data_IF_705884415198
#
_entry.id   IF_705884415198
#
_cell.length_a   1.000
_cell.length_b   1.000
_cell.length_c   1.000
_cell.angle_alpha   90.00
_cell.angle_beta   90.00
_cell.angle_gamma   90.00
#
_symmetry.space_group_name_H-M   'P 1'
#
loop_
_entity.id
_entity.type
_entity.pdbx_description
1 polymer ?
#
# COMPACT_ATOMS: atom_id res chain seq x y z
N UNK A 1 -19.41 20.35 -20.16
CA UNK A 1 -18.37 20.60 -19.44
C UNK A 1 -17.59 19.74 -18.50
N UNK A 2 -16.58 19.50 -19.37
CA UNK A 2 -15.33 18.72 -18.74
C UNK A 2 -14.93 19.68 -17.76
N UNK A 3 -14.68 18.78 -16.50
CA UNK A 3 -13.70 19.26 -15.75
C UNK A 3 -12.55 19.54 -15.52
N UNK A 4 -11.87 20.68 -15.08
CA UNK A 4 -10.82 21.50 -15.42
C UNK A 4 -9.68 20.12 -15.44
N UNK A 5 -8.44 20.30 -16.35
CA UNK A 5 -7.45 19.14 -16.44
C UNK A 5 -6.40 19.45 -16.20
N UNK A 6 -6.68 19.73 -14.66
CA UNK A 6 -5.57 19.40 -13.41
C UNK A 6 -6.24 19.68 -12.38
N UNK A 7 -7.37 19.10 -11.91
CA UNK A 7 -7.93 19.05 -10.74
C UNK A 7 -7.25 17.51 -9.74
N UNK A 8 -6.84 18.22 -8.54
CA UNK A 8 -6.00 17.02 -7.29
C UNK A 8 -6.81 16.63 -6.91
N UNK A 9 -8.06 16.69 -7.15
CA UNK A 9 -9.59 16.13 -6.51
C UNK A 9 -10.12 15.27 -7.20
N UNK A 10 -9.73 14.70 -8.34
CA UNK A 10 -10.83 14.40 -9.62
C UNK A 10 -10.52 12.74 -9.57
N UNK A 11 -9.64 12.08 -8.85
CA UNK A 11 -9.93 10.48 -8.27
C UNK A 11 -10.39 10.45 -6.82
N UNK A 12 -10.83 11.48 -6.34
CA UNK A 12 -11.33 11.74 -5.31
C UNK A 12 -13.09 11.09 -5.32
N UNK A 13 -13.79 10.27 -4.27
CA UNK A 13 -15.00 9.98 -4.75
C UNK A 13 -16.10 11.01 -4.95
N UNK A 14 -16.01 12.59 -3.61
CA UNK A 14 -16.54 13.34 -3.92
C UNK A 14 -15.96 14.42 -3.94
N UNK A 15 -15.25 15.03 -5.49
CA UNK A 15 -14.04 15.49 -5.83
C UNK A 15 -14.53 17.40 -5.12
N UNK A 16 -16.08 17.55 -5.28
CA UNK A 16 -16.25 19.00 -4.60
C UNK A 16 -16.18 19.15 -3.29
N UNK A 17 -16.72 18.39 -2.77
CA UNK A 17 -16.86 18.24 -1.31
C UNK A 17 -15.35 18.03 -0.47
N UNK A 18 -14.20 17.41 -1.39
CA UNK A 18 -12.99 17.41 -1.00
C UNK A 18 -12.22 18.85 -1.31
N UNK A 19 -12.44 19.43 -2.48
CA UNK A 19 -12.00 20.88 -2.59
C UNK A 19 -12.73 21.97 -1.87
N UNK A 20 -13.97 21.94 -1.56
CA UNK A 20 -14.28 22.68 -0.04
C UNK A 20 -13.44 22.80 1.07
N UNK A 21 -13.08 21.26 1.13
CA UNK A 21 -12.55 20.98 2.46
C UNK A 21 -10.94 21.19 3.32
N UNK A 22 -10.58 21.20 1.82
CA UNK A 22 -8.93 20.63 1.90
C UNK A 22 -8.23 21.77 0.70
N UNK A 23 -6.87 21.79 0.52
CA UNK A 23 -6.04 22.87 -0.44
C UNK A 23 -4.80 21.83 -0.57
N UNK A 24 -4.16 22.05 -1.40
CA UNK A 24 -2.97 21.28 -0.88
C UNK A 24 -2.13 22.97 -1.61
N UNK A 25 -0.95 23.15 -0.81
CA UNK A 25 -0.06 24.75 -0.89
C UNK A 25 0.99 24.24 -0.84
N UNK A 26 2.07 25.01 -1.57
CA UNK A 26 3.74 24.92 -1.66
C UNK A 26 4.19 25.47 -0.26
N UNK A 27 4.70 24.85 0.40
CA UNK A 27 5.04 25.04 1.92
C UNK A 27 7.03 25.84 1.68
N UNK A 28 7.57 25.30 0.82
CA UNK A 28 9.04 25.54 0.79
C UNK A 28 9.78 24.46 -0.63
N UNK A 29 10.94 24.87 -0.81
CA UNK A 29 11.99 23.67 -1.14
C UNK A 29 12.33 22.45 -0.67
N UNK A 30 11.88 22.19 0.65
CA UNK A 30 12.76 21.32 1.39
C UNK A 30 11.23 20.53 1.59
N UNK A 31 10.40 20.58 2.06
CA UNK A 31 9.32 20.00 2.14
C UNK A 31 8.24 20.11 1.04
N UNK A 32 9.18 20.88 0.04
CA UNK A 32 7.59 20.49 -1.26
C UNK A 32 6.35 21.15 -0.86
N UNK A 33 4.82 20.36 -1.32
CA UNK A 33 4.13 20.35 -1.30
C UNK A 33 3.38 19.98 0.25
N UNK A 34 2.25 20.07 0.38
CA UNK A 34 1.35 20.20 1.95
C UNK A 34 -0.05 20.19 1.73
N UNK A 35 -0.89 19.41 2.48
CA UNK A 35 -2.07 19.28 2.51
C UNK A 35 -3.01 20.37 3.88
N UNK A 36 -3.42 20.86 3.33
CA UNK A 36 -4.11 22.04 4.53
C UNK A 36 -5.50 21.76 4.30
N UNK A 37 -5.75 22.06 6.18
CA UNK A 37 -7.45 22.22 5.68
C UNK A 37 -7.99 23.30 6.15
N UNK A 38 -8.66 23.50 5.46
CA UNK A 38 -9.95 24.91 4.45
C UNK A 38 -10.74 25.12 5.65
N UNK A 39 -11.42 24.15 6.54
CA UNK A 39 -12.22 24.40 7.11
C UNK A 39 -12.01 23.54 8.59
N UNK A 40 -12.82 23.75 9.63
CA UNK A 40 -12.34 22.74 10.75
C UNK A 40 -12.93 21.61 10.41
N UNK A 41 -12.16 20.14 10.84
CA UNK A 41 -12.64 18.82 10.38
C UNK A 41 -12.39 17.76 12.38
N UNK A 42 -13.53 17.27 12.64
CA UNK A 42 -13.59 16.40 13.66
C UNK A 42 -12.57 15.25 13.90
N UNK A 43 -11.98 14.96 15.10
CA UNK A 43 -11.26 13.71 15.41
C UNK A 43 -12.89 12.58 14.87
N UNK A 44 -12.41 11.70 13.78
CA UNK A 44 -13.10 10.38 13.29
C UNK A 44 -13.81 10.78 11.81
N UNK A 45 -13.72 11.69 11.90
CA UNK A 45 -14.45 12.29 10.00
C UNK A 45 -13.42 11.73 9.15
N UNK A 46 -14.04 11.13 8.12
CA UNK A 46 -13.76 11.22 6.90
C UNK A 46 -13.29 12.34 6.46
N UNK A 47 -12.04 12.78 5.93
CA UNK A 47 -11.39 14.05 5.10
C UNK A 47 -11.58 13.76 3.63
N UNK A 48 -11.10 12.58 3.13
CA UNK A 48 -11.31 12.01 2.05
C UNK A 48 -11.35 10.93 1.27
N UNK A 49 -12.42 10.11 0.33
CA UNK A 49 -12.04 8.86 0.33
C UNK A 49 -10.98 9.07 -1.64
N UNK A 50 -10.30 8.59 -1.57
CA UNK A 50 -9.68 8.28 -2.93
C UNK A 50 -9.46 7.30 -3.86
N UNK A 51 -9.47 7.13 -5.25
CA UNK A 51 -9.09 6.18 -5.76
C UNK A 51 -7.78 6.25 -6.19
N UNK A 52 -7.30 4.98 -6.45
CA UNK A 52 -5.60 5.34 -6.79
C UNK A 52 -5.23 5.26 -8.52
N UNK A 53 -4.40 6.02 -8.68
CA UNK A 53 -4.24 6.34 -10.67
C UNK A 53 -4.20 5.08 -10.85
N UNK A 54 -3.04 4.03 -10.14
CA UNK A 54 -2.61 2.79 -10.95
C UNK A 54 -2.66 1.81 -9.33
N UNK A 55 -3.03 0.83 -9.35
CA UNK A 55 -2.35 -0.41 -8.42
C UNK A 55 -2.13 -1.45 -8.88
N UNK A 56 -1.43 -2.17 -8.28
CA UNK A 56 -1.05 -3.55 -8.42
C UNK A 56 -0.77 -4.75 -7.26
N UNK A 57 -0.90 -5.80 -7.18
CA UNK A 57 -0.70 -6.69 -6.17
C UNK A 57 0.97 -6.79 -6.55
N UNK A 58 1.61 -7.29 -5.13
CA UNK A 58 2.74 -7.72 -4.98
C UNK A 58 2.73 -8.78 -5.97
N UNK A 59 4.20 -9.07 -6.56
CA UNK A 59 4.49 -10.25 -6.85
C UNK A 59 5.10 -11.36 -5.90
N UNK A 60 5.30 -11.17 -4.92
CA UNK A 60 5.21 -12.19 -4.11
C UNK A 60 4.07 -12.65 -3.37
N UNK A 61 3.00 -11.73 -3.14
CA UNK A 61 1.50 -12.45 -2.49
C UNK A 61 0.83 -13.67 -3.61
N UNK A 62 1.08 -12.65 -4.90
CA UNK A 62 0.76 -13.54 -6.67
C UNK A 62 1.48 -14.90 -5.93
N UNK A 63 2.55 -15.05 -6.35
CA UNK A 63 3.29 -16.29 -5.94
C UNK A 63 2.71 -17.23 -4.97
N UNK A 64 2.73 -16.48 -3.50
CA UNK A 64 2.65 -17.25 -2.82
C UNK A 64 0.74 -17.67 -3.09
N UNK A 65 0.26 -17.59 -3.82
CA UNK A 65 -1.19 -17.56 -4.19
C UNK A 65 -1.95 -16.88 -3.47
N UNK A 66 -1.62 -15.37 -2.87
CA UNK A 66 -2.74 -14.69 -2.79
C UNK A 66 -3.80 -14.27 -3.41
N UNK A 67 -5.57 -14.21 -3.13
CA UNK A 67 -6.45 -14.30 -5.00
C UNK A 67 -6.84 -12.84 -4.56
N UNK A 68 -6.33 -12.12 -5.05
CA UNK A 68 -6.63 -10.70 -4.90
C UNK A 68 -8.04 -10.51 -6.39
N UNK A 69 -8.61 -9.24 -6.37
CA UNK A 69 -9.36 -8.75 -7.71
C UNK A 69 -7.88 -7.71 -8.58
N UNK A 70 -7.71 -8.48 -9.65
CA UNK A 70 -6.51 -7.61 -9.96
C UNK A 70 -7.04 -6.02 -10.31
N UNK A 71 -8.35 -5.50 -10.37
CA UNK A 71 -8.41 -4.25 -10.69
C UNK A 71 -8.51 -3.58 -8.63
N UNK A 72 -9.50 -4.16 -8.01
CA UNK A 72 -10.02 -3.37 -6.87
C UNK A 72 -9.03 -3.80 -5.60
N UNK A 73 -7.92 -4.67 -5.87
CA UNK A 73 -7.36 -5.48 -4.64
C UNK A 73 -8.16 -5.99 -3.58
N UNK A 74 -9.16 -6.01 -4.00
CA UNK A 74 -10.09 -6.80 -2.99
C UNK A 74 -10.02 -8.49 -3.08
N UNK A 75 -9.85 -8.78 -1.78
CA UNK A 75 -9.75 -10.36 -1.41
C UNK A 75 -10.77 -11.14 -1.79
N UNK A 76 -10.00 -12.24 -3.04
CA UNK A 76 -11.10 -13.18 -3.33
C UNK A 76 -11.23 -14.60 -3.14
N UNK A 77 -11.08 -14.45 -1.53
CA UNK A 77 -11.05 -15.46 -0.66
C UNK A 77 -11.33 -15.16 0.51
N UNK A 78 -12.32 -16.10 1.16
CA UNK A 78 -12.72 -15.77 3.14
C UNK A 78 -11.41 -15.68 3.57
N UNK A 79 -11.35 -15.88 5.07
CA UNK A 79 -10.05 -15.29 6.24
C UNK A 79 -9.56 -17.33 6.49
N UNK A 80 -10.95 -17.44 6.34
CA UNK A 80 -10.59 -19.47 6.73
C UNK A 80 -9.75 -19.95 5.63
N UNK A 81 -9.70 -19.65 4.06
CA UNK A 81 -9.77 -20.09 3.22
C UNK A 81 -7.85 -19.58 2.96
N UNK A 82 -7.76 -18.23 3.22
CA UNK A 82 -6.76 -17.52 3.42
C UNK A 82 -5.87 -17.93 4.04
N UNK A 83 -6.35 -18.15 5.48
CA UNK A 83 -5.40 -18.65 6.85
C UNK A 83 -5.02 -20.67 6.91
N UNK A 84 -5.68 -21.46 6.13
CA UNK A 84 -5.73 -22.74 6.12
C UNK A 84 -4.73 -22.76 4.48
N UNK A 85 -4.17 -21.58 3.85
CA UNK A 85 -3.39 -21.85 3.15
C UNK A 85 -2.12 -20.61 3.24
N UNK A 86 -2.27 -20.03 4.18
CA UNK A 86 -0.89 -19.40 4.49
C UNK A 86 -0.21 -20.26 5.77
N UNK A 87 -0.85 -20.61 6.69
CA UNK A 87 -0.48 -21.38 7.43
C UNK A 87 -0.46 -23.26 7.28
N UNK A 88 -0.54 -23.16 5.99
CA UNK A 88 0.06 -25.37 5.31
C UNK A 88 -0.84 -25.78 6.03
N UNK A 89 -2.12 -25.39 6.97
CA UNK A 89 -3.05 -26.28 7.99
C UNK A 89 -4.53 -26.53 7.14
N UNK A 90 -4.88 -27.47 6.18
CA UNK A 90 -6.21 -27.53 5.64
C UNK A 90 -7.51 -27.94 6.43
N UNK A 91 -7.07 -28.44 7.70
CA UNK A 91 -8.23 -28.61 8.79
C UNK A 91 -8.02 -27.39 9.73
N UNK A 92 -7.39 -26.44 9.62
CA UNK A 92 -7.70 -24.99 10.11
C UNK A 92 -9.12 -24.63 10.01
N UNK A 93 -9.50 -24.17 11.22
CA UNK A 93 -11.08 -23.72 11.27
C UNK A 93 -11.09 -22.15 11.99
N UNK A 94 -11.55 -21.30 11.66
CA UNK A 94 -11.22 -20.05 12.31
C UNK A 94 -13.02 -19.78 13.18
N UNK A 95 -12.52 -19.02 14.29
CA UNK A 95 -13.71 -18.61 14.72
C UNK A 95 -14.43 -17.16 14.48
N UNK A 96 -16.32 -17.53 14.22
CA UNK A 96 -16.50 -16.50 13.39
C UNK A 96 -16.31 -16.01 11.85
N UNK A 97 -16.59 -17.41 11.41
CA UNK A 97 -16.15 -17.22 9.98
C UNK A 97 -16.98 -16.34 8.81
N UNK A 98 -18.25 -16.19 9.42
CA UNK A 98 -18.94 -14.86 8.63
C UNK A 98 -18.78 -13.64 9.00
N UNK A 99 -17.41 -13.36 9.43
CA UNK A 99 -17.16 -11.96 9.98
C UNK A 99 -16.38 -11.20 8.67
N UNK A 100 -15.89 -12.18 8.28
CA UNK A 100 -15.21 -12.21 6.75
C UNK A 100 -16.29 -13.50 5.33
N UNK A 101 -16.95 -12.81 4.93
CA UNK A 101 -17.61 -12.93 3.69
C UNK A 101 -17.22 -12.86 2.21
N UNK A 102 -16.74 -13.89 1.83
CA UNK A 102 -16.45 -13.59 -0.03
C UNK A 102 -17.29 -13.85 -0.70
N UNK A 103 -18.26 -13.01 -1.61
CA UNK A 103 -18.90 -13.31 -2.75
C UNK A 103 -18.43 -13.74 -3.79
N UNK A 104 -18.07 -15.40 -4.19
CA UNK A 104 -17.41 -16.14 -4.78
C UNK A 104 -18.55 -16.37 -6.25
N UNK A 105 -19.69 -16.05 -5.85
CA UNK A 105 -20.69 -15.94 -7.11
C UNK A 105 -20.71 -14.69 -7.98
N UNK A 106 -20.02 -13.71 -7.56
CA UNK A 106 -19.94 -12.46 -8.27
C UNK A 106 -18.48 -12.78 -9.27
N UNK A 107 -17.43 -13.60 -8.64
CA UNK A 107 -16.22 -13.02 -9.40
C UNK A 107 -15.99 -14.02 -10.69
N UNK A 108 -15.37 -13.26 -11.20
CA UNK A 108 -15.18 -13.04 -13.25
C UNK A 108 -13.68 -13.59 -13.37
N UNK A 109 -13.57 -14.20 -14.33
CA UNK A 109 -12.25 -14.44 -15.06
C UNK A 109 -11.97 -13.46 -16.59
N UNK A 110 -10.98 -13.05 -16.32
CA UNK A 110 -10.96 -12.58 -18.30
C UNK A 110 -11.24 -14.00 -19.06
N UNK A 111 -11.55 -13.91 -20.10
CA UNK A 111 -12.20 -14.67 -20.57
C UNK A 111 -10.78 -14.89 -21.61
N UNK A 112 -9.94 -14.27 -21.81
CA UNK A 112 -8.66 -14.06 -22.83
C UNK A 112 -7.23 -14.83 -21.75
N UNK A 113 -7.19 -14.17 -20.38
CA UNK A 113 -5.67 -14.33 -19.63
C UNK A 113 -6.26 -14.84 -18.51
N UNK A 114 -7.07 -15.10 -18.21
CA UNK A 114 -7.70 -15.85 -17.07
C UNK A 114 -7.59 -14.97 -15.47
N UNK A 115 -6.98 -13.88 -15.30
CA UNK A 115 -6.65 -13.35 -14.41
C UNK A 115 -8.51 -12.70 -13.76
N UNK A 116 -8.36 -12.93 -12.42
CA UNK A 116 -9.74 -12.69 -11.54
C UNK A 116 -10.34 -11.58 -11.28
N UNK A 117 -11.27 -11.14 -11.43
CA UNK A 117 -12.05 -9.89 -10.67
C UNK A 117 -13.22 -9.98 -9.73
N UNK A 118 -13.55 -9.67 -9.22
CA UNK A 118 -14.57 -9.79 -8.13
C UNK A 118 -15.98 -9.25 -8.22
N UNK A 119 -15.97 -8.83 -9.67
CA UNK A 119 -17.49 -8.41 -10.20
C UNK A 119 -17.07 -7.88 -11.65
N UNK A 120 -17.94 -7.91 -12.51
CA UNK A 120 -18.17 -7.52 -14.17
C UNK A 120 -17.89 -6.03 -14.02
N UNK A 121 -18.38 -5.37 -12.96
CA UNK A 121 -18.09 -3.89 -12.99
C UNK A 121 -16.23 -3.73 -13.20
N UNK A 122 -15.34 -4.27 -12.20
CA UNK A 122 -14.16 -4.27 -11.62
C UNK A 122 -13.57 -4.76 -13.20
N UNK A 123 -14.16 -6.18 -13.74
CA UNK A 123 -13.44 -6.54 -14.90
C UNK A 123 -13.62 -5.41 -16.05
N UNK A 124 -14.75 -5.00 -16.24
CA UNK A 124 -14.94 -3.62 -16.85
C UNK A 124 -14.24 -2.27 -17.25
N UNK A 125 -14.25 -1.93 -15.85
CA UNK A 125 -12.96 -1.21 -15.14
C UNK A 125 -11.79 -0.87 -15.31
N UNK A 126 -11.76 -2.59 -15.40
CA UNK A 126 -9.54 -2.72 -15.54
C UNK A 126 -9.73 -2.58 -17.03
N UNK A 127 -10.53 -3.06 -18.12
CA UNK A 127 -10.43 -3.29 -19.31
C UNK A 127 -10.67 -1.87 -19.93
N UNK A 128 -11.24 -1.28 -19.47
CA UNK A 128 -11.17 0.38 -19.85
C UNK A 128 -9.74 1.37 -19.37
N UNK A 129 -9.20 1.13 -18.50
CA UNK A 129 -7.73 1.37 -17.74
C UNK A 129 -6.84 1.04 -18.25
N UNK A 130 -6.92 0.03 -18.08
CA UNK A 130 -5.35 -0.78 -18.47
C UNK A 130 -4.79 -1.93 -19.22
N UNK A 131 -6.04 -2.89 -18.63
CA UNK A 131 -6.12 -3.90 -19.15
C UNK A 131 -5.60 -4.69 -20.47
N UNK A 132 -6.63 -3.88 -21.32
CA UNK A 132 -7.20 -4.44 -22.87
C UNK A 132 -5.41 -4.28 -23.64
N UNK A 133 -4.52 -3.40 -23.14
CA UNK A 133 -3.49 -2.97 -23.62
C UNK A 133 -2.25 -3.96 -23.01
N UNK A 134 -2.40 -4.75 -21.78
CA UNK A 134 -1.50 -6.05 -21.26
C UNK A 134 -2.24 -7.46 -20.91
N UNK A 135 -3.12 -7.51 -21.69
CA UNK A 135 -4.03 -8.56 -22.13
C UNK A 135 -3.36 -9.19 -23.42
N UNK A 136 -2.30 -10.01 -22.70
CA UNK A 136 -1.91 -10.48 -24.67
C UNK A 136 -1.82 -11.93 -24.22
N UNK A 137 -3.16 -12.57 -24.01
CA UNK A 137 -3.56 -13.98 -23.86
C UNK A 137 -3.44 -15.07 -22.81
N UNK A 138 -3.77 -15.80 -22.63
CA UNK A 138 -3.43 -17.23 -21.63
C UNK A 138 -1.58 -16.94 -21.63
N UNK A 139 -0.99 -16.60 -19.98
CA UNK A 139 -0.26 -16.48 -19.11
C UNK A 139 0.66 -17.21 -18.09
N UNK A 140 -0.63 -17.65 -17.50
CA UNK A 140 -0.15 -18.10 -16.85
C UNK A 140 1.46 -19.11 -16.25
N UNK A 141 1.75 -19.95 -17.65
CA UNK A 141 2.35 -21.15 -17.75
C UNK A 141 3.37 -21.01 -19.08
N UNK A 142 3.01 -19.43 -19.24
CA UNK A 142 3.91 -19.40 -20.62
C UNK A 142 5.16 -18.91 -20.42
N UNK A 143 6.52 -19.06 -20.34
CA UNK A 143 7.69 -18.43 -20.17
C UNK A 143 8.44 -17.66 -20.67
N UNK A 144 7.78 -17.46 -21.91
CA UNK A 144 7.86 -16.54 -23.42
C UNK A 144 7.23 -15.42 -23.08
N UNK A 145 5.80 -15.21 -21.71
CA UNK A 145 5.23 -13.86 -21.71
C UNK A 145 6.03 -13.00 -21.37
N UNK A 146 5.78 -11.69 -22.17
CA UNK A 146 6.25 -10.76 -22.01
C UNK A 146 6.57 -9.84 -20.83
N UNK A 147 5.29 -10.11 -20.20
CA UNK A 147 4.88 -9.95 -18.33
C UNK A 147 5.50 -10.88 -17.74
N UNK A 148 5.22 -11.74 -17.80
CA UNK A 148 5.91 -12.73 -17.30
C UNK A 148 7.18 -12.94 -16.93
N UNK A 149 8.43 -12.47 -18.12
CA UNK A 149 9.96 -12.28 -18.71
C UNK A 149 10.04 -10.87 -17.38
N UNK A 150 9.67 -10.07 -17.10
CA UNK A 150 9.78 -9.18 -16.44
C UNK A 150 9.31 -8.75 -15.21
N UNK A 151 8.70 -9.72 -14.47
CA UNK A 151 8.05 -9.98 -13.33
C UNK A 151 9.35 -11.09 -12.79
N UNK A 152 9.40 -11.74 -13.62
CA UNK A 152 10.83 -13.03 -13.02
C UNK A 152 11.85 -12.51 -12.53
N UNK A 153 12.29 -11.24 -13.75
CA UNK A 153 13.56 -10.33 -13.98
C UNK A 153 13.59 -9.58 -12.35
N UNK A 154 12.47 -8.91 -12.47
CA UNK A 154 12.21 -8.19 -11.18
C UNK A 154 12.38 -8.88 -9.50
N UNK A 155 11.53 -9.89 -9.69
CA UNK A 155 11.89 -11.37 -8.54
C UNK A 155 13.30 -11.42 -8.19
N UNK A 156 14.03 -11.51 -9.15
CA UNK A 156 15.64 -12.34 -9.06
C UNK A 156 16.83 -10.95 -8.50
N UNK A 157 15.49 -9.66 -8.58
CA UNK A 157 16.56 -8.35 -8.39
C UNK A 157 15.95 -8.18 -6.84
N UNK A 158 14.65 -8.26 -6.65
CA UNK A 158 14.06 -7.71 -5.47
C UNK A 158 13.75 -9.26 -4.41
N UNK A 159 14.40 -9.56 -3.14
CA UNK A 159 13.64 -10.32 -2.59
C UNK A 159 12.62 -10.14 -1.57
N UNK A 160 12.11 -10.43 -1.11
CA UNK A 160 10.52 -10.13 -0.33
C UNK A 160 10.86 -9.81 1.29
N UNK A 161 10.29 -8.92 2.03
CA UNK A 161 9.25 -8.42 1.28
C UNK A 161 9.20 -7.41 0.50
N UNK A 162 8.81 -6.95 -1.15
CA UNK A 162 8.69 -6.45 -2.10
C UNK A 162 7.70 -4.64 -1.38
N UNK A 163 8.46 -3.78 -1.77
CA UNK A 163 8.30 -2.47 -1.33
C UNK A 163 7.61 -1.82 -2.74
N UNK A 164 8.13 -2.18 -3.58
CA UNK A 164 7.30 -1.78 -4.82
C UNK A 164 7.12 -2.68 -6.09
N UNK A 165 5.69 -2.51 -6.97
CA UNK A 165 5.69 -3.63 -7.98
C UNK A 165 6.00 -2.84 -9.33
N UNK A 166 7.03 -3.97 -9.87
CA UNK A 166 7.14 -3.79 -11.14
C UNK A 166 5.87 -3.19 -12.32
N UNK A 167 4.52 -3.94 -12.44
CA UNK A 167 3.48 -3.98 -12.78
C UNK A 167 2.81 -2.59 -12.56
N UNK A 168 2.92 -1.88 -11.35
CA UNK A 168 2.43 -0.56 -11.11
C UNK A 168 3.22 0.12 -12.53
N UNK A 169 4.55 0.06 -12.96
CA UNK A 169 4.90 0.69 -13.95
C UNK A 169 4.54 0.45 -15.74
N UNK A 170 4.24 -0.60 -15.76
CA UNK A 170 3.42 -1.64 -17.01
C UNK A 170 1.97 -0.75 -17.23
N UNK A 171 1.52 -1.08 -15.99
CA UNK A 171 0.01 -0.42 -15.16
C UNK A 171 0.24 1.27 -16.24
N UNK A 172 0.97 1.94 -15.83
CA UNK A 172 0.94 3.58 -16.39
C UNK A 172 1.36 3.57 -17.41
N UNK A 173 1.91 3.12 -18.28
CA UNK A 173 2.44 2.64 -19.49
C UNK A 173 0.97 2.15 -20.45
N UNK A 174 0.54 1.42 -20.07
CA UNK A 174 -1.14 0.89 -20.37
C UNK A 174 -1.75 1.81 -20.56
N UNK A 175 -2.26 2.68 -19.26
CA UNK A 175 -3.52 3.65 -18.94
C UNK A 175 -2.88 5.06 -20.18
N UNK A 176 -1.86 5.43 -19.63
CA UNK A 176 -1.39 5.94 -22.05
C UNK A 176 -2.03 5.83 -22.72
N UNK A 177 -1.03 4.62 -22.83
CA UNK A 177 -1.79 3.60 -24.23
C UNK A 177 -3.07 3.49 -24.42
N UNK A 178 -4.36 3.33 -23.28
CA UNK A 178 -5.50 3.10 -23.89
C UNK A 178 -6.14 4.59 -23.76
N UNK A 179 -5.65 5.53 -23.38
CA UNK A 179 -5.90 6.98 -23.54
C UNK A 179 -6.68 7.79 -22.79
N UNK A 180 -6.20 7.50 -21.37
CA UNK A 180 -6.39 8.11 -19.94
C UNK A 180 -5.06 9.40 -20.03
N UNK A 181 -4.68 10.20 -21.09
CA UNK A 181 -3.98 10.93 -21.13
C UNK A 181 -3.54 12.19 -20.16
N UNK A 182 -5.01 12.62 -20.03
CA UNK A 182 -5.68 14.03 -19.28
C UNK A 182 -5.34 13.36 -17.90
N UNK A 183 -5.40 12.56 -17.14
CA UNK A 183 -5.42 11.98 -15.76
C UNK A 183 -3.64 11.96 -15.43
N UNK A 184 -2.76 11.59 -16.45
CA UNK A 184 -1.40 11.66 -15.91
C UNK A 184 -0.83 12.52 -16.72
N UNK A 185 -1.35 13.47 -17.91
CA UNK A 185 -0.94 14.94 -18.24
C UNK A 185 -0.34 15.77 -16.59
N UNK A 186 -1.82 15.48 -15.82
CA UNK A 186 -1.69 16.55 -14.55
C UNK A 186 -0.44 15.94 -13.91
N UNK A 187 -0.73 15.20 -13.78
CA UNK A 187 1.04 13.94 -12.83
C UNK A 187 2.38 14.81 -13.35
N UNK A 188 2.25 14.66 -14.71
CA UNK A 188 3.46 15.05 -15.61
C UNK A 188 3.60 16.44 -15.39
N UNK A 189 2.64 16.66 -15.52
CA UNK A 189 2.72 18.28 -15.58
C UNK A 189 3.08 18.85 -13.85
N UNK A 190 2.54 18.42 -13.22
CA UNK A 190 2.36 18.45 -11.61
C UNK A 190 3.83 18.04 -11.38
N UNK A 191 4.46 17.02 -11.52
CA UNK A 191 5.76 16.49 -11.24
C UNK A 191 7.13 16.66 -11.75
N UNK A 192 7.06 17.01 -13.08
CA UNK A 192 7.74 16.97 -14.32
C UNK A 192 7.71 18.26 -15.20
N UNK A 193 7.96 19.21 -14.12
CA UNK A 193 7.17 20.71 -14.92
C UNK A 193 9.24 20.66 -15.32
N UNK A 194 9.72 20.61 -16.24
CA UNK A 194 10.83 20.60 -17.81
C UNK A 194 10.75 19.85 -18.49
N UNK A 195 11.33 20.88 -19.78
CA UNK A 195 11.77 20.56 -21.07
C UNK A 195 12.49 19.05 -21.22
N UNK A 196 12.81 18.30 -20.51
CA UNK A 196 14.15 17.34 -20.78
C UNK A 196 12.93 16.01 -20.40
N UNK A 197 11.86 15.05 -20.59
CA UNK A 197 11.53 14.00 -21.05
C UNK A 197 12.49 12.80 -21.89
N UNK A 198 13.26 13.51 -22.86
CA UNK A 198 14.47 12.39 -23.14
C UNK A 198 15.35 11.74 -22.04
N UNK A 199 15.91 12.94 -20.59
CA UNK A 199 16.40 12.39 -19.77
C UNK A 199 16.56 11.49 -19.02
N UNK A 200 14.76 11.00 -19.27
CA UNK A 200 13.89 9.60 -18.60
C UNK A 200 14.36 8.58 -19.14
N UNK A 201 14.45 8.57 -20.15
CA UNK A 201 15.15 7.05 -21.11
C UNK A 201 16.77 6.83 -21.03
N UNK A 202 17.43 7.75 -20.10
CA UNK A 202 19.16 7.55 -19.97
C UNK A 202 18.78 6.93 -18.82
N UNK A 203 19.41 5.90 -18.24
CA UNK A 203 19.73 4.75 -17.04
C UNK A 203 19.72 5.87 -15.33
N UNK A 204 19.96 6.95 -15.62
CA UNK A 204 19.86 7.85 -14.89
C UNK A 204 18.62 8.69 -14.45
N UNK A 205 18.00 8.40 -15.48
CA UNK A 205 16.62 9.20 -15.65
C UNK A 205 15.59 7.92 -14.88
N UNK A 206 15.74 6.51 -15.41
CA UNK A 206 15.07 5.65 -15.31
C UNK A 206 15.14 5.35 -13.73
N UNK A 207 16.29 5.26 -12.86
CA UNK A 207 16.72 5.04 -11.66
C UNK A 207 16.03 6.33 -10.88
N UNK A 208 15.61 7.60 -11.39
CA UNK A 208 14.74 8.75 -10.77
C UNK A 208 13.51 8.25 -10.72
N UNK A 209 12.70 7.47 -11.97
CA UNK A 209 11.57 7.44 -12.02
C UNK A 209 11.14 6.16 -11.03
N UNK A 210 12.01 5.41 -10.74
CA UNK A 210 11.92 3.97 -10.15
C UNK A 210 11.40 4.66 -8.60
N UNK A 211 12.30 5.86 -8.20
CA UNK A 211 12.55 6.07 -6.62
C UNK A 211 11.41 7.39 -6.38
N UNK A 212 10.68 7.56 -7.38
CA UNK A 212 9.71 8.55 -6.88
C UNK A 212 8.62 7.67 -7.47
N UNK A 213 8.37 6.46 -7.73
CA UNK A 213 7.51 5.24 -7.77
C UNK A 213 7.47 4.85 -6.48
N UNK A 214 8.79 4.13 -6.18
CA UNK A 214 8.42 3.72 -4.89
C UNK A 214 8.52 4.32 -3.82
N UNK A 215 8.99 5.71 -3.55
CA UNK A 215 8.95 6.62 -2.20
C UNK A 215 6.54 7.06 -2.34
N UNK A 216 6.49 7.06 -3.14
CA UNK A 216 5.05 7.70 -3.55
C UNK A 216 4.04 6.27 -3.33
N UNK A 217 4.49 4.93 -3.61
CA UNK A 217 3.92 4.04 -3.32
C UNK A 217 3.54 3.59 -1.93
N UNK A 218 1.99 3.87 -1.98
CA UNK A 218 1.10 3.42 -0.85
C UNK A 218 0.70 2.10 -0.79
N UNK A 219 1.03 1.55 0.29
CA UNK A 219 0.48 -0.14 0.43
C UNK A 219 -0.86 0.13 0.38
N UNK A 220 -1.59 -1.27 0.22
CA UNK A 220 -2.69 -1.38 0.34
C UNK A 220 -3.48 -2.79 0.71
N UNK A 221 -3.82 -2.32 1.99
CA UNK A 221 -3.91 -2.98 3.14
C UNK A 221 -5.77 -3.91 3.26
N UNK A 222 -5.60 -5.07 1.96
CA UNK A 222 -6.72 -5.27 1.86
C UNK A 222 -6.59 -7.17 2.09
N UNK A 223 -6.07 -7.31 3.11
CA UNK A 223 -6.10 -9.02 3.55
C UNK A 223 -7.34 -9.41 4.11
N UNK A 224 -8.06 -10.32 3.81
CA UNK A 224 -9.41 -11.10 4.23
C UNK A 224 -8.93 -11.66 5.77
N UNK A 225 -7.79 -11.63 6.38
CA UNK A 225 -7.45 -12.39 7.58
C UNK A 225 -7.26 -10.78 8.53
N UNK A 226 -6.59 -9.62 7.59
CA UNK A 226 -6.87 -8.12 8.80
C UNK A 226 -8.28 -7.79 9.24
N UNK A 227 -9.45 -7.85 8.38
CA UNK A 227 -10.24 -7.56 8.12
C UNK A 227 -10.89 -8.70 8.91
N UNK A 228 -10.81 -10.10 9.40
CA UNK A 228 -11.31 -10.71 9.73
C UNK A 228 -11.35 -10.01 11.33
N UNK A 229 -9.77 -10.26 11.85
CA UNK A 229 -9.50 -9.65 13.17
C UNK A 229 -9.89 -8.51 13.55
N UNK A 230 -10.15 -7.90 13.17
CA UNK A 230 -10.52 -5.85 12.95
C UNK A 230 -12.07 -6.13 13.39
N UNK A 231 -12.90 -7.31 12.72
CA UNK A 231 -14.06 -7.86 13.18
C UNK A 231 -14.10 -8.27 14.20
N UNK A 232 -13.39 -9.49 14.58
CA UNK A 232 -13.41 -10.03 16.24
C UNK A 232 -12.76 -8.92 16.85
N UNK A 233 -11.76 -7.72 16.60
CA UNK A 233 -11.71 -6.61 18.16
C UNK A 233 -13.41 -6.11 18.09
N UNK A 234 -14.57 -6.10 17.08
CA UNK A 234 -15.23 -5.49 17.69
C UNK A 234 -16.55 -5.93 18.06
N UNK A 235 -16.21 -7.12 18.52
CA UNK A 235 -16.93 -8.44 19.40
C UNK A 235 -17.07 -7.64 20.58
N UNK A 236 -18.29 -8.07 21.32
CA UNK A 236 -18.66 -8.13 22.71
C UNK A 236 -18.43 -9.16 23.02
N UNK A 237 -17.52 -9.67 23.72
CA UNK A 237 -17.07 -10.72 24.19
C UNK A 237 -16.74 -11.24 25.71
N UNK A 238 -17.05 -11.74 26.58
CA UNK A 238 -17.15 -11.88 28.04
C UNK A 238 -15.08 -12.17 28.18
N UNK A 239 -14.30 -11.80 28.84
CA UNK A 239 -13.24 -11.42 28.96
C UNK A 239 -12.59 -12.95 29.02
N UNK A 240 -12.72 -13.80 29.29
CA UNK A 240 -11.99 -15.40 28.96
C UNK A 240 -12.37 -15.55 27.57
N UNK A 241 -13.29 -15.68 27.03
CA UNK A 241 -13.53 -15.76 25.84
C UNK A 241 -13.07 -15.00 24.40
N UNK A 242 -12.45 -13.42 25.51
CA UNK A 242 -12.06 -12.66 24.44
C UNK A 242 -10.02 -13.12 24.49
N UNK A 243 -9.60 -13.30 25.75
CA UNK A 243 -8.60 -14.09 25.72
C UNK A 243 -7.93 -15.10 25.03
N UNK A 244 -9.01 -16.59 24.90
CA UNK A 244 -8.86 -17.08 24.53
C UNK A 244 -8.84 -17.04 22.70
N UNK A 245 -9.55 -16.17 22.02
CA UNK A 245 -9.73 -15.81 20.69
C UNK A 245 -8.40 -14.68 20.08
N UNK A 246 -8.05 -14.17 20.96
CA UNK A 246 -6.81 -13.36 21.03
C UNK A 246 -5.69 -14.23 21.07
N UNK A 247 -5.77 -15.27 22.26
CA UNK A 247 -4.45 -16.03 22.00
C UNK A 247 -4.57 -16.91 20.72
N UNK A 248 -5.37 -17.24 20.13
CA UNK A 248 -5.94 -18.08 19.17
C UNK A 248 -5.48 -17.33 17.40
N UNK A 249 -5.50 -16.23 17.19
CA UNK A 249 -4.93 -15.15 16.51
C UNK A 249 -3.56 -14.95 16.30
N UNK A 250 -3.30 -15.00 17.89
CA UNK A 250 -1.20 -14.49 17.76
C UNK A 250 -1.02 -16.21 17.81
N UNK A 251 -1.19 -17.48 18.00
CA UNK A 251 -0.90 -18.28 17.55
C UNK A 251 -0.95 -18.95 15.89
N UNK A 252 -2.11 -18.06 15.17
CA UNK A 252 -2.32 -18.22 13.84
C UNK A 252 -1.25 -17.18 12.88
N UNK A 253 -0.84 -16.11 13.65
CA UNK A 253 0.03 -15.23 13.09
C UNK A 253 1.26 -15.94 13.28
N UNK A 254 1.73 -16.57 14.33
CA UNK A 254 2.94 -17.26 14.41
C UNK A 254 3.07 -18.48 13.49
N UNK A 255 1.89 -19.39 13.07
CA UNK A 255 2.14 -20.20 12.40
C UNK A 255 2.12 -19.62 10.66
N UNK A 256 1.95 -19.01 10.42
CA UNK A 256 1.91 -18.01 9.21
C UNK A 256 3.11 -17.92 9.07
N UNK A 257 3.54 -17.30 9.78
CA UNK A 257 4.73 -16.23 9.64
C UNK A 257 5.65 -17.65 9.58
N UNK A 258 6.06 -18.38 10.25
CA UNK A 258 6.68 -19.90 10.04
C UNK A 258 6.77 -20.39 8.56
N UNK A 259 5.42 -20.42 8.22
CA UNK A 259 5.36 -21.09 7.24
C UNK A 259 5.91 -20.35 5.59
N UNK A 260 5.32 -18.51 5.46
CA UNK A 260 5.48 -17.34 4.75
C UNK A 260 6.46 -17.09 4.75
N UNK A 261 7.19 -16.37 6.25
CA UNK A 261 8.29 -15.67 6.84
C UNK A 261 7.44 -14.37 6.57
N UNK A 262 8.08 -13.22 6.82
CA UNK A 262 7.05 -11.87 6.87
C UNK A 262 5.88 -11.63 6.34
N UNK A 263 4.74 -12.30 6.65
CA UNK A 263 3.37 -11.93 6.67
C UNK A 263 3.28 -10.38 6.75
N UNK A 264 2.90 -9.75 5.52
CA UNK A 264 2.64 -8.07 5.27
C UNK A 264 1.05 -8.84 5.03
N UNK A 265 0.42 -7.61 6.22
CA UNK A 265 -1.06 -7.51 5.46
C UNK A 265 -1.33 -6.57 4.70
N UNK A 266 -0.50 -6.26 3.74
CA UNK A 266 -0.64 -5.21 2.21
C UNK A 266 -0.64 -6.17 1.43
N UNK A 267 -1.58 -6.26 0.57
CA UNK A 267 -1.93 -7.18 -0.82
C UNK A 267 -0.85 -6.46 -1.75
N UNK A 268 -0.85 -5.44 -1.84
CA UNK A 268 -0.27 -4.48 -3.19
C UNK A 268 -0.20 -3.09 -2.81
N UNK A 269 0.05 -2.37 -3.98
CA UNK A 269 0.95 -0.93 -3.63
C UNK A 269 -0.16 -0.14 -4.85
N UNK A 270 -0.02 0.84 -4.58
CA UNK A 270 -1.05 1.83 -5.47
C UNK A 270 -0.53 3.43 -5.35
N UNK A 271 -0.75 4.24 -6.28
CA UNK A 271 -0.12 5.79 -6.56
C UNK A 271 -1.48 6.03 -6.08
N UNK A 272 -1.24 7.65 -4.99
CA UNK A 272 -2.73 7.96 -5.09
C UNK A 272 -2.22 9.62 -5.16
N UNK A 273 -3.41 10.56 -6.31
CA UNK A 273 -2.55 11.84 -6.24
C UNK A 273 -2.42 12.94 -5.14
N UNK A 274 -3.56 12.93 -3.85
CA UNK A 274 -4.16 13.56 -3.11
C UNK A 274 -3.44 13.41 -1.72
N UNK A 275 -3.54 11.69 -1.35
CA UNK A 275 -2.24 11.49 -0.73
C UNK A 275 -1.45 11.34 -0.55
N UNK A 276 -0.51 11.78 -1.59
CA UNK A 276 1.26 12.10 -1.87
C UNK A 276 1.19 13.46 -1.32
N UNK A 277 0.26 14.10 -1.16
CA UNK A 277 0.79 15.87 -0.37
C UNK A 277 0.62 15.60 0.88
N UNK A 278 0.47 14.53 1.71
CA UNK A 278 0.26 14.53 3.37
C UNK A 278 2.14 14.23 3.57
N UNK A 279 2.43 15.41 4.36
CA UNK A 279 3.94 15.32 4.60
C UNK A 279 3.30 14.60 5.75
N UNK A 280 4.63 14.06 6.63
CA UNK A 280 5.16 13.11 7.41
C UNK A 280 4.85 14.06 8.74
N UNK A 281 4.65 13.21 10.04
CA UNK A 281 4.63 13.15 11.35
C UNK A 281 4.55 12.19 11.86
N UNK A 282 5.58 12.61 13.11
CA UNK A 282 6.00 11.29 14.05
C UNK A 282 4.08 11.35 15.14
N UNK A 283 3.53 12.51 15.03
CA UNK A 283 2.58 12.75 15.99
C UNK A 283 1.58 13.23 14.48
N UNK A 284 0.97 12.39 13.97
CA UNK A 284 0.51 12.30 13.00
C UNK A 284 -1.53 13.30 13.53
N UNK A 285 -1.91 13.42 12.89
CA UNK A 285 -3.23 13.85 12.73
C UNK A 285 -4.32 13.31 12.23
N UNK A 286 -3.92 12.77 10.90
CA UNK A 286 -4.76 12.13 10.20
C UNK A 286 -3.95 10.84 9.94
N UNK A 287 -4.28 9.88 9.61
CA UNK A 287 -4.51 8.27 8.91
C UNK A 287 -4.86 7.97 7.64
N UNK A 288 -4.49 7.12 7.16
CA UNK A 288 -4.60 6.32 5.72
C UNK A 288 -4.59 4.75 6.02
N UNK A 289 -6.14 4.86 5.70
CA UNK A 289 -6.82 2.95 5.93
C UNK A 289 -7.35 2.57 4.63
N UNK A 290 -7.77 1.11 4.79
CA UNK A 290 -8.98 0.68 4.00
C UNK A 290 -10.01 -0.10 4.03
N UNK A 291 -10.82 0.73 4.44
CA UNK A 291 -11.50 -0.36 5.36
C UNK A 291 -12.48 -0.92 4.56
N UNK A 292 -12.83 -0.68 3.47
CA UNK A 292 -13.37 -1.01 2.44
C UNK A 292 -13.08 -2.93 1.45
N UNK A 293 -11.95 -2.99 1.98
CA UNK A 293 -11.14 -4.12 1.48
C UNK A 293 -11.19 -4.23 -0.12
N UNK A 294 -10.69 -2.90 -0.39
CA UNK A 294 -10.46 -2.73 -1.63
C UNK A 294 -9.74 -1.20 -1.39
N UNK A 295 -8.38 -1.06 -3.42
CA UNK A 295 -7.94 -0.13 -3.19
C UNK A 295 -8.09 1.32 -3.16
N UNK A 296 -9.64 1.65 -2.57
CA UNK A 296 -10.33 2.90 -2.00
C UNK A 296 -9.32 3.23 -0.75
N UNK A 297 -8.58 4.43 -0.62
CA UNK A 297 -8.19 4.78 0.48
C UNK A 297 -9.04 6.04 1.09
N UNK A 298 -9.08 5.91 2.28
CA UNK A 298 -9.77 6.09 3.23
C UNK A 298 -8.88 7.42 4.12
N UNK A 299 -9.19 8.74 3.89
CA UNK A 299 -7.80 9.24 5.04
C UNK A 299 -8.91 10.17 5.92
N UNK A 300 -8.79 10.06 7.33
CA UNK A 300 -9.42 10.00 8.58
C UNK A 300 -8.84 10.93 9.51
N UNK A 301 -9.39 11.98 10.00
CA UNK A 301 -8.61 12.77 11.17
C UNK A 301 -8.15 11.48 12.65
N UNK A 302 -7.43 12.11 12.97
CA UNK A 302 -6.86 11.18 14.32
C UNK A 302 -7.46 12.05 15.30
N UNK A 303 -7.30 13.71 15.25
CA UNK A 303 -7.98 14.45 16.78
C UNK A 303 -8.08 15.59 15.67
N UNK A 304 -8.88 16.95 16.12
CA UNK A 304 -9.26 17.87 15.73
C UNK A 304 -8.75 18.61 14.57
N UNK A 305 -8.87 19.54 13.82
CA UNK A 305 -8.28 19.50 12.46
C UNK A 305 -8.44 20.97 12.26
N UNK A 306 -7.49 22.21 12.69
CA UNK A 306 -8.48 23.61 12.48
C UNK A 306 -8.38 24.41 10.89
N UNK A 307 -8.98 25.14 10.82
CA UNK A 307 -8.89 25.87 9.51
C UNK A 307 -7.32 26.33 9.08
N UNK A 308 -6.34 25.55 8.44
CA UNK A 308 -5.24 26.10 7.81
C UNK A 308 -4.23 25.13 8.47
N UNK A 309 -5.17 24.38 9.17
CA UNK A 309 -3.59 23.52 10.19
C UNK A 309 -3.33 22.54 9.11
N UNK A 310 -1.84 21.92 8.88
CA UNK A 310 -1.44 20.96 7.94
C UNK A 310 -1.97 19.72 8.30
N UNK A 311 -2.10 18.97 7.67
CA UNK A 311 -2.79 17.30 7.78
C UNK A 311 -1.47 16.87 7.45
N UNK A 312 -1.25 16.12 8.21
CA UNK A 312 0.04 15.10 8.58
C UNK A 312 -0.02 13.47 8.55
N UNK A 313 0.26 12.55 7.97
CA UNK A 313 0.31 11.18 7.82
C UNK A 313 1.81 11.23 8.36
N UNK A 314 1.74 9.59 9.42
CA UNK A 314 2.84 8.59 9.45
C UNK A 314 3.18 7.96 8.70
N UNK A 315 4.67 8.07 8.09
CA UNK A 315 5.30 7.50 6.59
C UNK A 315 6.30 6.09 7.27
N UNK A 316 5.72 5.88 8.89
CA UNK A 316 6.21 4.97 10.11
C UNK A 316 5.14 3.91 10.40
N UNK A 317 5.59 2.47 10.68
CA UNK A 317 4.41 1.99 10.94
C UNK A 317 4.58 2.05 12.28
N UNK A 318 3.33 1.50 12.95
CA UNK A 318 2.85 1.75 14.56
C UNK A 318 4.23 1.32 15.10
N UNK A 319 5.16 0.41 15.01
CA UNK A 319 6.15 -0.02 16.30
C UNK A 319 7.48 1.19 15.90
N UNK A 320 7.74 1.14 14.43
CA UNK A 320 9.22 2.43 14.29
C UNK A 320 8.44 3.48 14.25
N UNK A 321 7.31 3.83 14.66
CA UNK A 321 6.65 5.43 14.97
C UNK A 321 7.01 5.33 16.60
N UNK A 322 6.91 4.30 17.56
CA UNK A 322 7.29 4.07 18.75
C UNK A 322 8.64 4.70 19.73
N UNK A 323 9.66 4.02 18.29
CA UNK A 323 10.75 3.78 18.64
C UNK A 323 11.71 4.93 18.69
N UNK A 324 12.72 5.41 19.28
CA UNK A 324 14.21 6.29 19.69
C UNK A 324 13.77 7.08 18.58
N UNK A 325 14.02 8.56 18.63
CA UNK A 325 14.06 9.70 17.81
C UNK A 325 15.34 9.13 16.84
N UNK A 326 16.24 8.81 17.25
CA UNK A 326 17.49 8.03 16.44
C UNK A 326 17.01 7.00 15.34
N UNK A 327 16.32 6.37 15.70
CA UNK A 327 15.81 5.11 14.53
C UNK A 327 14.36 5.40 13.78
N UNK A 328 13.90 6.80 14.32
CA UNK A 328 12.80 7.06 13.32
C UNK A 328 13.78 8.07 12.47
N UNK A 329 14.27 8.83 12.73
CA UNK A 329 15.28 9.53 11.54
C UNK A 329 15.85 8.74 10.95
N UNK A 330 16.75 7.63 11.13
CA UNK A 330 17.20 6.80 10.42
C UNK A 330 16.60 5.82 9.22
N UNK A 331 15.33 5.47 9.95
CA UNK A 331 14.51 5.44 8.19
C UNK A 331 14.10 6.42 7.45
N UNK A 332 13.95 7.37 7.93
CA UNK A 332 12.90 8.39 7.29
C UNK A 332 14.23 8.95 6.39
N UNK A 333 15.57 8.77 7.06
CA UNK A 333 16.42 9.15 5.95
C UNK A 333 16.94 8.64 5.03
N UNK A 334 16.53 7.21 5.18
CA UNK A 334 17.03 6.25 4.42
C UNK A 334 16.19 6.20 2.83
N UNK A 335 15.13 5.86 3.15
CA UNK A 335 13.49 5.35 2.71
C UNK A 335 12.94 7.48 2.17
N UNK A 336 13.13 8.16 2.78
CA UNK A 336 12.00 9.51 1.99
C UNK A 336 13.10 10.43 2.12
N UNK A 337 14.14 10.46 2.02
CA UNK A 337 15.39 11.34 2.41
C UNK A 337 15.16 12.82 2.74
N UNK A 338 14.52 12.58 4.35
CA UNK A 338 14.37 13.99 5.00
C UNK A 338 14.55 13.62 6.43
N UNK A 339 14.69 14.60 7.32
CA UNK A 339 15.25 14.70 8.62
C UNK A 339 13.38 15.36 9.29
N UNK A 340 12.70 14.30 9.84
CA UNK A 340 12.20 15.07 10.85
C UNK A 340 12.16 16.07 11.83
N UNK A 341 10.90 17.16 11.37
CA UNK A 341 11.45 18.38 12.70
C UNK A 341 9.69 18.70 13.39
N UNK A 342 9.31 17.66 13.64
CA UNK A 342 7.33 17.41 14.30
C UNK A 342 7.95 18.04 15.71
N UNK A 343 6.54 18.33 16.13
CA UNK A 343 7.09 18.44 17.99
C UNK A 343 7.57 17.65 18.86
N UNK A 344 7.10 16.37 18.25
CA UNK A 344 7.87 14.84 19.34
C UNK A 344 9.43 14.42 18.79
N UNK A 345 9.69 14.78 17.32
CA UNK A 345 11.02 15.04 17.47
C UNK A 345 11.94 16.33 17.39
N UNK A 346 11.27 17.21 17.87
CA UNK A 346 11.90 18.39 18.65
C UNK A 346 11.83 18.50 20.23
N UNK A 347 11.11 17.67 20.82
CA UNK A 347 11.23 17.22 22.22
C UNK A 347 12.14 16.87 22.63
N UNK A 348 12.34 15.75 21.79
CA UNK A 348 13.34 14.39 21.99
C UNK A 348 14.89 15.07 21.81
N UNK A 349 15.16 16.21 21.37
CA UNK A 349 16.61 16.96 20.61
C UNK A 349 17.35 16.55 21.72
N UNK A 350 17.48 16.44 22.74
CA UNK A 350 18.92 16.42 23.57
C UNK A 350 18.47 15.12 24.28
N UNK A 351 17.33 13.91 23.72
CA UNK A 351 17.92 12.99 24.08
C UNK A 351 18.96 11.87 23.33
N UNK A 352 19.67 11.05 24.02
CA UNK A 352 20.96 10.18 23.05
C UNK A 352 20.63 9.38 22.38
N UNK A 353 21.52 9.96 21.11
CA UNK A 353 21.18 9.07 19.82
C UNK A 353 21.23 7.43 20.11
N UNK A 354 20.41 6.77 20.57
CA UNK A 354 20.51 5.31 20.96
C UNK A 354 19.32 4.51 19.74
N UNK A 355 19.61 3.56 19.45
CA UNK A 355 18.99 2.86 18.97
C UNK A 355 17.86 1.88 19.97
N UNK A 356 16.95 1.67 20.06
CA UNK A 356 15.75 1.39 21.04
C UNK A 356 16.61 -0.26 21.17
N UNK A 357 15.99 -1.04 22.62
CA UNK A 357 16.78 -2.46 23.03
C UNK A 357 15.92 -3.44 21.74
N UNK A 358 14.65 -2.75 21.43
CA UNK A 358 13.55 -3.95 20.92
C UNK A 358 14.42 -3.80 19.21
N UNK A 359 14.80 -2.66 18.83
CA UNK A 359 15.62 -2.81 17.44
C UNK A 359 17.11 -3.34 17.48
N UNK A 360 17.46 -3.59 18.60
CA UNK A 360 18.96 -4.22 18.49
C UNK A 360 18.40 -5.62 18.89
N UNK A 361 17.74 -6.13 19.40
CA UNK A 361 16.78 -7.67 19.50
C UNK A 361 16.50 -7.89 17.71
N UNK A 362 15.91 -6.96 16.89
CA UNK A 362 15.41 -7.30 15.92
C UNK A 362 16.60 -7.18 14.72
N UNK A 363 17.12 -6.54 14.69
CA UNK A 363 18.92 -6.33 14.03
C UNK A 363 19.37 -7.67 14.20
N UNK A 364 19.65 -8.08 15.82
CA UNK A 364 20.52 -9.32 15.91
C UNK A 364 19.91 -10.40 15.96
N UNK A 365 18.70 -11.02 15.06
CA UNK A 365 17.68 -11.82 14.61
C UNK A 365 17.67 -12.02 13.07
N UNK A 366 17.94 -10.99 12.57
CA UNK A 366 17.68 -10.53 11.48
C UNK A 366 18.56 -11.16 10.00
N UNK A 367 20.56 -10.76 11.64
CA UNK A 367 21.79 -11.05 11.06
C UNK A 367 21.68 -12.93 11.01
N UNK A 368 21.49 -13.43 12.29
CA UNK A 368 21.21 -14.91 12.23
C UNK A 368 20.47 -15.41 11.28
N UNK A 369 19.34 -14.88 10.72
CA UNK A 369 18.81 -15.82 9.71
C UNK A 369 19.26 -15.53 7.81
N UNK A 370 20.29 -14.22 7.96
CA UNK A 370 20.83 -14.32 6.84
C UNK A 370 22.04 -15.37 6.60
N UNK A 371 22.94 -15.60 7.98
CA UNK A 371 24.02 -16.32 7.71
C UNK A 371 23.18 -17.82 7.73
N UNK A 372 21.99 -18.03 8.19
CA UNK A 372 21.70 -19.71 8.22
C UNK A 372 21.63 -19.78 6.98
N UNK A 373 20.94 -18.92 6.05
CA UNK A 373 20.88 -18.73 4.29
C UNK A 373 21.66 -18.83 3.25
N UNK A 374 22.60 -18.01 3.85
CA UNK A 374 24.06 -18.04 2.68
C UNK A 374 24.77 -19.29 2.89
N UNK A 375 24.41 -20.07 4.03
CA UNK A 375 25.18 -21.43 4.00
C UNK A 375 24.37 -22.70 3.00
N UNK A 376 23.04 -22.72 3.00
CA UNK A 376 22.31 -22.62 2.25
C UNK A 376 22.61 -23.41 0.31
N UNK A 377 22.94 -21.93 0.20
CA UNK A 377 22.69 -21.45 -1.06
C UNK A 377 24.59 -22.17 -2.00
N UNK A 378 25.53 -22.85 -1.04
CA UNK A 378 26.34 -23.73 -1.56
C UNK A 378 26.73 -24.33 -2.53
N UNK A 379 25.21 -25.42 -2.37
CA UNK A 379 25.44 -26.54 -3.00
C UNK A 379 24.29 -26.85 -4.12
N UNK A 380 23.99 -25.80 -5.42
CA UNK A 380 23.50 -26.32 -6.94
C UNK A 380 24.51 -25.94 -7.57
#
# INVERSE_FOLDING_TARGET
>A
MAAPQDDMFSLCVDPGKVSSCVEVRFIDKTKGKGLFARRSIKKGDTIFVERPVVSSQFLWNALYKYRACEYCMRALEGAEENARRLSGKPGLSLPYPELCRVQSDRQQACPHCQVMYCSSECRQAAADQYHRALCLGPSHEDPDHPLNKLKDAWRSMHYPPESSSITLMARMVAVVKQGQLALLQGFFSAALYEDHLSQWFTPGGFRSLFSLVGTNGQGIGTSSLSQWVHACDALQLPAQQREQLDSFIDQLYKDIEKETGDFLNCEGSGLFLLQSSCNHSCIPNAEAAFPDNNFLLHLSALSDVQPGEEICISYLDCCQRDRSRHSRHKTLRENYLFVCSCARCTSQADEADVTSEEEEEDEAEGEAEGDEMEDEMTDV
#
